data_IF_654984240744
#
_entry.id   IF_654984240744
#
_cell.length_a   1.000
_cell.length_b   1.000
_cell.length_c   1.000
_cell.angle_alpha   90.00
_cell.angle_beta   90.00
_cell.angle_gamma   90.00
#
_symmetry.space_group_name_H-M   'P 1'
#
loop_
_entity.id
_entity.type
_entity.pdbx_description
1 polymer ?
#
# COMPACT_ATOMS: atom_id res chain seq x y z
N UNK A 1 18.76 -18.45 -13.79
CA UNK A 1 18.60 -18.66 -12.44
C UNK A 1 17.65 -19.77 -11.84
N UNK A 2 17.30 -20.40 -11.02
CA UNK A 2 15.89 -20.96 -10.29
C UNK A 2 16.09 -20.11 -9.07
N UNK A 3 14.63 -19.33 -9.50
CA UNK A 3 14.03 -19.06 -7.92
C UNK A 3 12.69 -19.93 -7.36
N UNK A 4 12.96 -19.84 -5.34
CA UNK A 4 12.17 -20.24 -5.46
C UNK A 4 11.12 -19.50 -4.70
N UNK A 5 9.57 -20.20 -4.46
CA UNK A 5 8.25 -19.15 -4.10
C UNK A 5 8.87 -17.96 -2.86
N UNK A 6 8.91 -16.77 -3.31
CA UNK A 6 9.25 -15.50 -2.99
C UNK A 6 9.29 -14.52 -3.77
N UNK A 7 9.27 -13.45 -3.01
CA UNK A 7 9.17 -12.11 -3.93
C UNK A 7 10.74 -12.19 -4.42
N UNK A 8 11.02 -11.60 -5.75
CA UNK A 8 12.36 -11.56 -6.56
C UNK A 8 12.97 -9.65 -6.30
N UNK A 9 14.22 -9.81 -5.65
CA UNK A 9 14.53 -8.22 -5.55
C UNK A 9 15.99 -8.33 -6.18
N UNK A 10 16.62 -7.71 -5.76
CA UNK A 10 18.09 -7.55 -6.24
C UNK A 10 19.03 -7.09 -5.12
N UNK A 11 18.40 -6.88 -4.11
CA UNK A 11 19.54 -6.52 -2.78
C UNK A 11 18.84 -7.00 -1.36
N UNK A 12 17.99 -7.47 -1.08
CA UNK A 12 16.86 -7.77 -0.17
C UNK A 12 16.71 -9.75 0.05
N UNK A 13 16.78 -10.02 1.25
CA UNK A 13 15.78 -11.31 1.44
C UNK A 13 17.27 -12.62 1.08
N UNK A 14 16.24 -13.72 1.36
CA UNK A 14 16.96 -14.94 1.42
C UNK A 14 17.69 -15.76 -0.04
N UNK A 15 18.67 -16.40 -0.42
CA UNK A 15 19.36 -16.59 -1.49
C UNK A 15 18.11 -17.19 -2.29
N UNK A 16 17.98 -16.55 -3.76
CA UNK A 16 17.04 -16.86 -4.46
C UNK A 16 16.93 -18.25 -4.87
N UNK A 17 17.46 -19.68 -4.83
CA UNK A 17 17.67 -20.98 -4.60
C UNK A 17 16.76 -21.46 -3.30
N UNK A 18 16.65 -21.18 -2.48
CA UNK A 18 16.10 -21.37 -1.53
C UNK A 18 14.46 -20.75 -0.42
N UNK A 19 13.93 -21.49 -0.33
CA UNK A 19 12.78 -19.89 0.54
C UNK A 19 12.70 -19.68 1.56
N UNK A 20 12.62 -18.45 1.71
CA UNK A 20 12.76 -17.68 2.63
C UNK A 20 11.81 -17.79 3.62
N UNK A 21 11.51 -18.36 4.51
CA UNK A 21 10.55 -18.73 5.40
C UNK A 21 10.07 -18.27 6.13
N UNK A 22 10.88 -16.14 6.82
CA UNK A 22 10.70 -15.60 7.26
C UNK A 22 9.71 -14.23 6.82
N UNK A 23 10.20 -13.92 5.56
CA UNK A 23 9.54 -12.94 4.74
C UNK A 23 8.89 -12.90 3.04
N UNK A 24 9.61 -14.32 2.70
CA UNK A 24 9.15 -14.60 1.12
C UNK A 24 9.38 -13.87 0.19
N UNK A 25 10.46 -13.11 0.69
CA UNK A 25 11.37 -12.02 -0.20
C UNK A 25 12.75 -12.56 -0.11
N UNK A 26 13.35 -12.47 -1.66
CA UNK A 26 14.60 -13.53 -2.21
C UNK A 26 15.50 -12.09 -3.06
N UNK A 27 16.81 -12.25 -2.58
CA UNK A 27 17.86 -11.71 -3.26
C UNK A 27 18.07 -12.11 -5.22
N UNK A 28 17.96 -12.15 -5.48
CA UNK A 28 17.47 -12.85 -6.88
C UNK A 28 18.70 -12.24 -8.02
N UNK A 29 19.24 -11.07 -7.61
CA UNK A 29 19.76 -9.94 -8.29
C UNK A 29 18.51 -9.42 -9.17
N UNK A 30 17.13 -9.76 -8.92
CA UNK A 30 16.51 -9.34 -10.16
C UNK A 30 15.15 -8.03 -9.06
N UNK A 31 15.06 -7.30 -10.23
CA UNK A 31 14.25 -5.96 -9.56
C UNK A 31 12.50 -6.60 -10.30
N UNK A 32 11.92 -7.50 -9.57
CA UNK A 32 10.75 -8.34 -10.09
C UNK A 32 9.41 -6.94 -10.16
N UNK A 33 10.14 -5.75 -9.09
CA UNK A 33 9.30 -4.38 -8.69
C UNK A 33 9.16 -3.34 -9.96
N UNK A 34 10.67 -3.51 -10.36
CA UNK A 34 10.59 -2.57 -11.81
C UNK A 34 10.43 -3.27 -13.23
N UNK A 35 10.62 -4.18 -13.28
CA UNK A 35 10.12 -5.36 -14.24
C UNK A 35 8.71 -4.71 -14.93
N UNK A 36 8.10 -5.77 -13.79
CA UNK A 36 6.37 -5.42 -13.80
C UNK A 36 5.72 -3.85 -13.88
N UNK A 37 5.96 -2.95 -13.48
CA UNK A 37 5.77 -1.44 -13.06
C UNK A 37 6.52 -0.95 -14.71
N UNK A 38 7.29 -1.41 -15.08
CA UNK A 38 8.18 -1.04 -16.81
C UNK A 38 7.35 -1.66 -17.20
N UNK A 39 7.08 -2.98 -17.63
CA UNK A 39 5.92 -3.05 -18.50
C UNK A 39 4.19 -2.45 -18.26
N UNK A 40 3.72 -2.84 -16.97
CA UNK A 40 2.46 -1.60 -16.70
C UNK A 40 2.41 -0.24 -17.72
N UNK A 41 3.69 0.46 -17.33
CA UNK A 41 3.69 1.93 -17.35
C UNK A 41 4.41 2.20 -18.82
N UNK A 42 4.20 1.36 -19.79
CA UNK A 42 4.68 1.55 -21.21
C UNK A 42 6.44 1.31 -21.47
N UNK A 43 7.13 0.78 -21.15
CA UNK A 43 8.39 0.66 -21.05
C UNK A 43 9.89 1.67 -21.15
N UNK A 44 9.34 2.91 -20.22
CA UNK A 44 10.06 4.11 -20.06
C UNK A 44 10.10 4.45 -18.68
N UNK A 45 9.80 3.57 -17.92
CA UNK A 45 10.70 3.82 -16.17
C UNK A 45 12.14 3.93 -16.14
N UNK A 46 12.76 4.73 -15.43
CA UNK A 46 13.64 4.92 -14.75
C UNK A 46 13.43 3.61 -13.76
N UNK A 47 15.16 2.74 -14.42
CA UNK A 47 15.95 1.47 -13.52
C UNK A 47 16.14 2.02 -11.95
N UNK A 48 15.90 1.59 -10.74
CA UNK A 48 16.83 2.06 -9.88
C UNK A 48 18.20 1.36 -9.78
N UNK A 49 19.22 1.63 -10.25
CA UNK A 49 20.66 1.48 -10.30
C UNK A 49 21.81 1.47 -8.97
N UNK A 50 21.43 2.66 -8.18
CA UNK A 50 22.18 2.58 -7.32
C UNK A 50 20.96 3.36 -6.26
N UNK A 51 21.53 3.37 -4.78
CA UNK A 51 20.50 3.71 -3.90
C UNK A 51 19.87 4.93 -4.31
N UNK A 52 18.31 4.53 -4.04
CA UNK A 52 17.55 5.95 -4.67
C UNK A 52 16.96 6.67 -3.07
N UNK A 53 17.67 8.20 -2.73
CA UNK A 53 17.14 9.09 -1.53
C UNK A 53 15.36 8.65 -1.91
N UNK A 54 14.82 8.65 -0.66
CA UNK A 54 13.28 8.02 -0.63
C UNK A 54 13.20 9.55 -0.10
N UNK A 55 12.45 10.55 -0.29
CA UNK A 55 12.23 11.83 -0.29
C UNK A 55 10.30 12.29 -0.11
N UNK A 56 9.91 10.96 -0.49
CA UNK A 56 8.66 11.09 -0.84
C UNK A 56 7.94 10.65 0.87
N UNK A 57 7.30 10.48 0.74
CA UNK A 57 6.17 10.66 1.82
C UNK A 57 5.50 9.30 2.17
N UNK A 58 6.05 8.35 3.03
CA UNK A 58 5.86 6.77 3.19
C UNK A 58 4.64 7.18 4.57
N UNK A 59 3.48 6.54 4.72
CA UNK A 59 2.09 6.94 5.55
C UNK A 59 1.59 5.42 5.73
N UNK A 60 1.35 5.53 7.08
CA UNK A 60 0.22 4.27 7.91
C UNK A 60 -0.86 4.76 7.45
N UNK A 61 -1.76 3.89 6.39
CA UNK A 61 -3.44 4.58 6.63
C UNK A 61 -4.35 3.36 7.60
N UNK A 62 -5.57 4.13 7.70
CA UNK A 62 -6.24 3.29 8.22
C UNK A 62 -7.68 3.11 7.22
N UNK A 63 -6.89 1.81 7.04
CA UNK A 63 -7.60 0.82 5.39
C UNK A 63 -9.35 1.25 5.41
N UNK A 64 -10.32 1.30 6.56
CA UNK A 64 -11.27 1.49 6.86
C UNK A 64 -11.88 2.96 6.41
N UNK A 65 -10.66 3.79 7.21
CA UNK A 65 -11.56 5.11 6.23
C UNK A 65 -10.82 5.36 5.30
N UNK A 66 -9.97 4.79 4.21
CA UNK A 66 -10.04 4.88 3.05
C UNK A 66 -11.17 4.23 2.23
N UNK A 67 -11.32 3.26 2.75
CA UNK A 67 -12.97 2.84 2.14
C UNK A 67 -14.32 3.46 2.42
N UNK A 68 -14.12 4.41 2.83
CA UNK A 68 -15.47 5.25 3.59
C UNK A 68 -15.08 6.50 4.13
N UNK A 69 -14.39 7.23 3.28
CA UNK A 69 -14.35 8.68 3.79
C UNK A 69 -15.55 9.47 4.25
N UNK A 70 -16.39 9.66 3.32
CA UNK A 70 -17.98 10.01 3.65
C UNK A 70 -18.27 10.19 4.73
N UNK A 71 -17.97 8.82 5.72
CA UNK A 71 -18.74 8.60 6.90
C UNK A 71 -18.15 9.47 7.88
N UNK A 72 -16.52 9.81 7.66
CA UNK A 72 -16.07 11.03 8.59
C UNK A 72 -16.32 12.04 8.56
N UNK A 73 -16.49 12.58 7.20
CA UNK A 73 -16.97 13.79 7.12
C UNK A 73 -18.43 14.04 7.89
N UNK A 74 -19.15 13.28 8.22
CA UNK A 74 -20.52 13.30 8.98
C UNK A 74 -19.80 13.52 10.47
N UNK A 75 -19.14 13.04 11.31
CA UNK A 75 -19.38 12.61 12.46
C UNK A 75 -18.44 14.09 13.02
N UNK A 76 -18.13 14.75 12.32
CA UNK A 76 -17.18 16.21 12.42
C UNK A 76 -18.37 17.25 11.78
N UNK A 77 -18.60 17.97 13.73
CA UNK A 77 -19.46 19.22 13.43
C UNK A 77 -19.02 20.40 12.68
N UNK A 78 -17.46 20.70 12.45
CA UNK A 78 -17.05 21.68 11.46
C UNK A 78 -16.79 20.38 9.72
N UNK A 79 -17.66 20.63 8.68
CA UNK A 79 -18.03 19.87 7.80
C UNK A 79 -16.08 20.02 6.90
N UNK A 80 -15.30 19.24 7.99
CA UNK A 80 -13.57 19.09 7.18
C UNK A 80 -13.82 18.34 5.79
N UNK A 81 -13.38 18.92 4.74
CA UNK A 81 -13.42 18.07 3.78
C UNK A 81 -12.04 17.12 3.57
N UNK A 82 -12.21 15.66 3.94
CA UNK A 82 -10.68 15.33 4.30
C UNK A 82 -10.05 15.43 3.15
N UNK A 83 -10.31 15.25 1.77
CA UNK A 83 -9.55 15.01 0.26
C UNK A 83 -8.83 16.60 0.73
N UNK A 84 -9.08 17.71 0.86
CA UNK A 84 -8.05 18.84 0.78
C UNK A 84 -7.38 18.49 2.93
N UNK A 85 -8.05 18.40 3.35
CA UNK A 85 -7.09 18.06 4.50
C UNK A 85 -5.63 17.21 4.24
N UNK A 86 -6.39 15.83 3.60
CA UNK A 86 -5.21 15.06 3.29
C UNK A 86 -4.14 16.22 2.57
N UNK A 87 -4.35 16.55 1.02
CA UNK A 87 -3.69 16.85 0.25
C UNK A 87 -3.00 18.18 0.83
N UNK A 88 -3.12 18.80 1.85
CA UNK A 88 -2.65 20.04 2.30
C UNK A 88 -1.77 19.25 3.49
N UNK A 89 -1.96 18.06 3.81
CA UNK A 89 -0.92 17.31 4.53
C UNK A 89 0.06 16.80 3.97
N UNK A 90 -0.22 16.50 3.17
CA UNK A 90 1.40 16.07 2.15
C UNK A 90 1.86 16.93 1.61
N UNK A 91 1.09 18.27 1.20
CA UNK A 91 2.04 19.61 0.38
C UNK A 91 2.84 20.01 1.97
N UNK A 92 2.92 19.78 3.07
CA UNK A 92 3.35 20.52 4.18
C UNK A 92 4.19 19.67 5.33
N UNK A 93 3.99 18.55 5.00
CA UNK A 93 4.80 16.94 5.66
C UNK A 93 6.17 17.56 4.86
N UNK A 94 6.04 17.27 3.36
CA UNK A 94 7.24 17.32 2.75
C UNK A 94 7.75 18.98 2.65
N UNK A 95 7.46 19.62 3.60
CA UNK A 95 8.13 20.58 4.08
C UNK A 95 8.64 21.08 5.16
N UNK A 96 8.39 20.00 6.07
CA UNK A 96 8.24 20.83 7.54
C UNK A 96 9.15 19.72 8.52
N UNK A 97 8.79 18.10 7.94
CA UNK A 97 9.70 16.99 8.44
C UNK A 97 10.88 16.73 7.82
N UNK A 98 12.31 16.44 8.13
CA UNK A 98 13.06 16.20 7.68
C UNK A 98 12.98 14.82 7.00
N UNK A 99 13.86 14.31 6.10
CA UNK A 99 13.85 13.57 4.84
C UNK A 99 14.58 11.94 5.84
N UNK A 100 13.71 11.86 6.79
CA UNK A 100 13.62 10.63 7.79
C UNK A 100 12.70 9.36 7.23
N UNK A 101 12.88 8.59 6.32
CA UNK A 101 12.49 7.37 5.94
C UNK A 101 11.55 6.31 6.70
N UNK A 102 10.90 7.57 8.53
CA UNK A 102 10.40 6.82 9.36
C UNK A 102 8.51 7.20 8.46
N UNK A 103 7.99 5.86 9.11
CA UNK A 103 6.54 5.61 8.89
C UNK A 103 5.80 7.08 9.65
N UNK A 104 4.79 7.70 9.08
CA UNK A 104 4.30 9.17 9.62
C UNK A 104 2.69 8.76 9.75
N UNK A 105 2.39 8.53 10.89
CA UNK A 105 0.90 7.89 11.27
C UNK A 105 0.24 9.53 10.60
N UNK A 106 -0.70 8.70 10.06
CA UNK A 106 -1.51 9.99 9.93
C UNK A 106 -2.85 9.81 10.51
N UNK A 107 -3.50 10.21 11.50
CA UNK A 107 -4.39 10.39 11.91
C UNK A 107 -5.39 11.62 11.54
N UNK A 108 -6.84 10.79 11.09
CA UNK A 108 -7.95 11.31 10.78
C UNK A 108 -9.04 12.48 11.78
N UNK A 109 -9.06 13.53 11.60
CA UNK A 109 -9.54 14.05 13.04
C UNK A 109 -11.01 13.33 12.58
N UNK A 110 -11.72 12.86 14.14
CA UNK A 110 -12.90 12.17 14.42
C UNK A 110 -13.46 10.67 14.03
N UNK A 111 -12.17 10.24 13.88
CA UNK A 111 -12.39 8.85 14.02
C UNK A 111 -12.28 8.60 15.11
N UNK A 112 -13.45 7.61 15.88
CA UNK A 112 -13.92 6.90 16.82
C UNK A 112 -13.87 5.45 16.06
N UNK A 113 -13.26 4.33 17.01
CA UNK A 113 -12.12 3.35 16.36
C UNK A 113 -13.29 2.38 15.96
N UNK A 114 -14.34 2.52 15.04
CA UNK A 114 -15.59 1.69 14.67
C UNK A 114 -15.73 1.69 13.29
N UNK A 115 -15.17 1.19 12.48
CA UNK A 115 -15.52 0.09 11.65
C UNK A 115 -14.99 -0.86 11.71
N UNK A 116 -15.84 -1.85 12.00
CA UNK A 116 -15.48 -3.30 12.32
C UNK A 116 -14.14 -3.82 11.27
N UNK A 117 -13.04 -4.60 11.77
CA UNK A 117 -12.48 -5.53 10.64
C UNK A 117 -13.65 -6.55 9.98
N UNK A 118 -14.80 -6.02 9.46
CA UNK A 118 -15.73 -6.91 9.19
C UNK A 118 -15.22 -8.50 8.28
N UNK A 119 -15.87 -9.10 8.01
CA UNK A 119 -15.89 -10.51 7.13
C UNK A 119 -14.95 -10.00 5.56
N UNK A 120 -14.47 -8.95 5.84
CA UNK A 120 -13.48 -8.76 4.36
C UNK A 120 -12.30 -9.17 4.82
N UNK A 121 -11.65 -9.33 5.78
CA UNK A 121 -10.14 -9.66 6.47
C UNK A 121 -8.80 -8.58 6.48
N UNK A 122 -9.51 -7.62 5.89
CA UNK A 122 -8.47 -6.43 6.21
C UNK A 122 -8.05 -5.64 7.35
N UNK A 123 -6.75 -5.57 7.99
CA UNK A 123 -6.27 -5.31 8.51
C UNK A 123 -6.76 -3.85 9.00
N UNK A 124 -6.70 -3.49 10.46
CA UNK A 124 -6.91 -1.87 10.19
C UNK A 124 -5.85 -0.88 9.62
N UNK A 125 -4.52 -0.94 9.57
CA UNK A 125 -3.85 0.03 8.94
C UNK A 125 -3.23 -0.83 7.82
N UNK A 126 -2.52 -0.25 6.68
CA UNK A 126 -2.56 -0.54 5.53
C UNK A 126 -0.86 0.54 4.87
N UNK A 127 -0.44 1.02 3.97
CA UNK A 127 0.61 1.86 3.81
C UNK A 127 0.24 2.70 2.77
N UNK A 128 0.67 3.69 2.30
CA UNK A 128 0.98 4.38 0.82
C UNK A 128 2.30 4.87 0.42
N UNK A 129 2.62 4.54 -0.20
CA UNK A 129 3.92 5.79 -0.82
C UNK A 129 3.68 6.70 -1.89
N UNK A 130 3.89 7.72 -1.41
CA UNK A 130 3.70 9.00 -2.59
C UNK A 130 5.25 9.75 -2.76
N UNK A 131 5.45 9.65 -3.94
CA UNK A 131 6.53 10.11 -4.43
C UNK A 131 6.65 11.68 -4.15
N UNK A 132 7.83 12.36 -3.86
CA UNK A 132 8.45 13.78 -3.63
C UNK A 132 7.32 14.65 -4.63
N UNK A 133 7.38 14.60 -5.95
CA UNK A 133 6.87 15.18 -6.64
C UNK A 133 5.21 15.09 -7.06
N UNK A 134 4.61 13.93 -6.75
CA UNK A 134 3.55 13.60 -6.45
C UNK A 134 3.29 14.84 -4.92
N UNK A 135 3.61 14.90 -4.05
CA UNK A 135 3.06 15.28 -3.45
C UNK A 135 3.15 17.27 -3.62
N UNK A 136 3.99 17.25 -4.21
CA UNK A 136 3.98 18.64 -5.01
C UNK A 136 3.27 18.74 -6.32
N UNK A 137 2.03 18.56 -6.05
CA UNK A 137 0.86 18.37 -7.30
C UNK A 137 1.23 17.58 -8.47
N UNK A 138 2.27 16.92 -8.92
CA UNK A 138 2.52 16.31 -10.09
C UNK A 138 1.32 15.37 -10.01
N UNK A 139 0.76 14.88 -11.37
CA UNK A 139 -0.45 14.40 -11.63
C UNK A 139 0.40 12.94 -11.74
N UNK A 140 0.00 12.17 -10.70
CA UNK A 140 0.96 10.68 -10.76
C UNK A 140 -0.18 9.53 -10.51
N UNK A 141 0.19 8.42 -11.64
CA UNK A 141 -0.72 7.18 -11.37
C UNK A 141 -0.41 6.60 -10.13
N UNK A 142 -1.45 5.42 -9.89
CA UNK A 142 -1.46 4.65 -8.48
C UNK A 142 -1.66 2.91 -9.28
N UNK A 143 -0.17 2.23 -8.52
CA UNK A 143 -0.27 1.45 -8.58
C UNK A 143 -0.55 0.46 -7.01
N UNK A 144 -1.15 -0.63 -7.47
CA UNK A 144 -1.14 -1.45 -5.64
C UNK A 144 -0.72 -2.26 -5.62
N UNK A 145 0.31 -2.43 -4.98
CA UNK A 145 1.50 -4.44 -4.47
C UNK A 145 0.56 -4.54 -3.57
N UNK A 146 -0.08 -5.34 -3.58
CA UNK A 146 -0.44 -6.40 -3.04
C UNK A 146 0.83 -7.98 -2.63
N UNK A 147 0.85 -7.73 -1.10
CA UNK A 147 1.48 -8.49 -0.34
C UNK A 147 0.87 -10.35 -0.24
N UNK A 148 2.09 -11.09 -0.07
CA UNK A 148 1.71 -12.66 -0.40
C UNK A 148 0.97 -12.97 1.09
N UNK A 149 0.54 -14.56 1.30
CA UNK A 149 0.27 -14.94 2.34
C UNK A 149 1.56 -15.18 3.41
N UNK A 150 1.50 -14.69 4.52
CA UNK A 150 2.23 -14.20 5.58
C UNK A 150 3.07 -13.39 5.61
N UNK A 151 2.96 -12.27 4.30
CA UNK A 151 3.81 -11.59 4.21
C UNK A 151 2.54 -10.03 4.79
N UNK A 152 1.29 -10.07 5.43
CA UNK A 152 1.18 -9.03 5.69
C UNK A 152 2.25 -8.83 6.84
N UNK A 153 1.21 -7.10 7.32
CA UNK A 153 1.56 -6.42 8.04
C UNK A 153 1.80 -7.05 9.90
N UNK A 154 0.38 -7.94 10.17
CA UNK A 154 0.40 -8.05 11.55
C UNK A 154 1.56 -9.96 11.60
N UNK A 155 2.41 -9.93 10.26
CA UNK A 155 3.38 -11.04 10.43
C UNK A 155 4.71 -10.36 10.09
N UNK A 156 5.23 -9.42 9.14
CA UNK A 156 6.01 -8.51 8.57
C UNK A 156 6.34 -7.39 8.86
N UNK A 157 5.45 -7.12 9.78
CA UNK A 157 5.31 -5.41 9.20
C UNK A 157 5.15 -4.80 8.14
N UNK A 158 6.24 -3.93 7.96
CA UNK A 158 6.50 -2.70 6.60
C UNK A 158 7.27 -3.56 5.95
N UNK A 159 7.96 -4.30 6.01
CA UNK A 159 9.09 -5.35 5.44
C UNK A 159 8.62 -5.35 3.68
N UNK A 160 7.44 -6.02 3.60
CA UNK A 160 7.21 -6.03 2.34
C UNK A 160 6.94 -4.71 1.55
N UNK A 161 6.26 -3.70 1.61
CA UNK A 161 6.10 -2.39 1.39
C UNK A 161 7.51 -1.78 1.28
N UNK A 162 8.57 -2.34 2.54
CA UNK A 162 10.34 -1.28 1.95
C UNK A 162 11.05 -1.90 1.61
N UNK A 163 10.84 -3.31 1.78
CA UNK A 163 11.90 -4.37 0.62
C UNK A 163 11.76 -4.82 -0.58
N UNK A 164 10.99 -4.71 -1.17
CA UNK A 164 10.42 -5.32 -2.62
C UNK A 164 10.71 -4.30 -3.67
N UNK A 165 11.69 -3.29 -3.52
CA UNK A 165 11.89 -2.63 -4.45
C UNK A 165 10.80 -1.37 -4.70
N UNK A 166 9.46 -1.18 -4.39
CA UNK A 166 8.51 -0.55 -5.29
C UNK A 166 9.12 1.02 -4.90
N UNK A 167 9.57 1.10 -3.41
CA UNK A 167 9.49 2.49 -3.29
C UNK A 167 10.34 3.02 -4.23
N UNK A 168 11.46 2.49 -4.29
CA UNK A 168 12.44 3.13 -5.16
C UNK A 168 12.38 3.08 -6.59
N UNK A 169 11.56 2.59 -7.38
CA UNK A 169 10.90 2.53 -8.75
C UNK A 169 9.94 3.72 -8.33
N UNK A 170 8.85 3.80 -7.51
CA UNK A 170 8.12 4.79 -7.61
C UNK A 170 8.24 6.22 -7.23
N UNK A 171 9.83 6.55 -6.08
CA UNK A 171 10.13 7.76 -6.49
C UNK A 171 10.52 8.48 -7.63
N UNK A 172 11.32 7.42 -8.36
CA UNK A 172 12.12 8.21 -9.41
C UNK A 172 11.36 8.22 -10.71
N UNK A 173 10.08 7.50 -10.78
CA UNK A 173 9.13 7.29 -11.84
C UNK A 173 7.47 8.40 -11.38
N UNK A 174 7.31 8.51 -10.25
CA UNK A 174 6.47 9.29 -9.72
C UNK A 174 4.79 8.63 -9.93
N UNK A 175 5.33 7.00 -9.32
CA UNK A 175 4.27 6.15 -9.32
C UNK A 175 3.72 6.15 -7.84
N UNK A 176 2.55 6.22 -7.27
CA UNK A 176 2.03 6.11 -5.94
C UNK A 176 1.73 4.48 -5.68
N UNK A 177 1.97 4.49 -4.89
CA UNK A 177 1.95 2.70 -4.74
C UNK A 177 1.42 2.32 -3.36
N UNK A 178 -0.15 1.91 -3.17
CA UNK A 178 -0.56 1.29 -2.25
C UNK A 178 -0.42 -0.07 -2.23
N UNK A 179 -0.48 -0.07 -0.35
CA UNK A 179 -0.13 -1.69 0.09
C UNK A 179 -1.23 -1.98 1.01
N UNK A 180 -2.31 -2.18 0.32
CA UNK A 180 -3.03 -2.76 1.02
C UNK A 180 -2.97 -4.07 2.29
N UNK A 181 -3.54 -4.00 3.23
CA UNK A 181 -3.24 -5.45 4.43
C UNK A 181 -4.34 -6.17 4.58
N UNK A 182 -3.87 -7.41 4.63
CA UNK A 182 -5.07 -8.14 5.69
C UNK A 182 -4.07 -9.20 6.24
N UNK A 183 -5.48 -9.40 7.21
CA UNK A 183 -4.75 -10.07 8.65
C UNK A 183 -5.45 -11.32 8.74
N UNK A 184 -4.54 -12.24 9.62
CA UNK A 184 -4.93 -13.52 9.34
C UNK A 184 -5.96 -13.67 10.84
N UNK A 185 -7.22 -14.29 10.20
CA UNK A 185 -8.40 -15.15 10.80
C UNK A 185 -8.48 -16.47 11.35
N UNK A 186 -9.30 -16.31 12.92
CA UNK A 186 -9.20 -17.81 12.76
C UNK A 186 -10.54 -18.15 13.20
N UNK A 187 -11.20 -17.59 12.37
CA UNK A 187 -13.08 -18.27 11.95
C UNK A 187 -12.61 -19.34 11.01
N UNK A 188 -13.75 -20.07 10.91
CA UNK A 188 -14.00 -21.48 9.86
C UNK A 188 -14.81 -20.88 8.71
N UNK A 189 -14.78 -21.13 7.38
CA UNK A 189 -13.52 -20.96 6.77
C UNK A 189 -11.97 -20.08 7.06
N UNK A 190 -11.02 -20.82 7.57
CA UNK A 190 -9.70 -20.08 8.77
C UNK A 190 -9.02 -19.42 7.24
N UNK A 191 -8.43 -18.34 7.33
CA UNK A 191 -7.32 -17.71 6.76
C UNK A 191 -5.71 -17.51 7.88
N UNK A 192 -5.72 -18.47 8.25
CA UNK A 192 -4.93 -18.33 9.32
C UNK A 192 -3.19 -17.58 9.01
N UNK A 193 -3.12 -17.70 7.78
CA UNK A 193 -1.73 -17.31 6.79
C UNK A 193 -2.18 -15.98 6.43
N UNK A 194 -3.66 -15.04 6.67
CA UNK A 194 -3.16 -13.60 6.12
C UNK A 194 -3.49 -13.40 4.79
N UNK A 195 -3.82 -14.55 3.60
CA UNK A 195 -3.79 -14.46 2.44
C UNK A 195 -5.33 -13.56 1.73
N UNK A 196 -5.06 -13.04 1.07
CA UNK A 196 -6.25 -12.36 -0.18
C UNK A 196 -6.87 -13.44 -0.36
N UNK A 197 -8.35 -13.25 -0.50
CA UNK A 197 -9.45 -14.72 -0.45
C UNK A 197 -9.44 -14.39 -2.15
N UNK A 198 -8.40 -15.80 -2.82
CA UNK A 198 -8.80 -16.12 -3.79
C UNK A 198 -9.59 -17.11 -3.81
N UNK A 199 -9.94 -18.26 -3.13
CA UNK A 199 -11.45 -19.22 -3.24
C UNK A 199 -12.55 -19.40 -2.77
N UNK A 200 -12.62 -18.26 -1.78
CA UNK A 200 -13.71 -17.60 -0.68
C UNK A 200 -13.92 -17.99 0.63
N UNK A 201 -12.70 -17.71 1.39
CA UNK A 201 -12.48 -17.71 2.87
C UNK A 201 -13.67 -16.69 3.64
N UNK A 202 -14.06 -15.94 2.83
CA UNK A 202 -15.50 -14.78 3.64
C UNK A 202 -16.46 -14.55 3.16
N UNK A 203 -16.54 -15.13 1.37
CA UNK A 203 -17.89 -15.08 0.86
C UNK A 203 -17.71 -15.90 -0.23
N UNK A 204 -18.27 -16.37 -1.17
CA UNK A 204 -19.10 -17.08 -2.36
C UNK A 204 -18.41 -15.87 -3.19
N UNK A 205 -18.44 -15.29 -3.07
CA UNK A 205 -18.13 -13.69 -4.24
C UNK A 205 -17.30 -13.07 -4.46
N UNK A 206 -16.22 -13.91 -3.40
CA UNK A 206 -14.70 -13.47 -3.41
C UNK A 206 -14.10 -12.89 -4.98
N UNK A 207 -14.51 -13.59 -6.19
CA UNK A 207 -14.11 -13.64 -7.56
C UNK A 207 -14.75 -12.81 -8.30
N UNK A 208 -15.49 -12.04 -7.75
CA UNK A 208 -16.75 -11.21 -8.68
C UNK A 208 -16.89 -9.61 -7.83
N UNK A 209 -17.54 -8.72 -8.63
CA UNK A 209 -17.64 -7.30 -8.10
C UNK A 209 -18.10 -7.39 -7.03
N UNK A 210 -18.69 -8.19 -6.23
CA UNK A 210 -19.44 -8.38 -4.94
C UNK A 210 -18.51 -8.58 -3.88
N UNK A 211 -17.46 -8.68 -4.45
CA UNK A 211 -16.73 -9.20 -3.15
C UNK A 211 -15.44 -8.22 -2.54
N UNK A 212 -15.67 -8.56 -0.81
CA UNK A 212 -15.48 -7.65 -0.22
C UNK A 212 -13.97 -7.13 -0.18
N UNK A 213 -12.99 -7.77 -0.48
CA UNK A 213 -11.53 -7.39 -0.82
C UNK A 213 -11.28 -6.52 -1.94
N UNK A 214 -12.22 -6.84 -3.01
CA UNK A 214 -12.36 -5.67 -4.16
C UNK A 214 -12.84 -4.97 -4.25
N UNK A 215 -14.32 -4.72 -3.96
CA UNK A 215 -14.80 -3.92 -3.23
C UNK A 215 -13.60 -2.89 -2.44
N UNK A 216 -13.30 -3.17 -1.28
CA UNK A 216 -12.58 -2.26 -0.14
C UNK A 216 -11.38 -1.68 -1.31
N UNK A 217 -10.14 -2.36 -1.43
CA UNK A 217 -9.21 -2.32 -2.74
C UNK A 217 -9.70 -0.80 -3.65
N UNK A 218 -10.69 -1.00 -4.67
CA UNK A 218 -10.99 -0.05 -5.48
C UNK A 218 -11.67 1.33 -4.49
N UNK A 219 -12.58 1.14 -3.17
CA UNK A 219 -12.47 2.57 -2.58
C UNK A 219 -11.51 2.89 -1.88
N UNK A 220 -10.26 2.47 -1.65
CA UNK A 220 -8.72 2.77 -1.48
C UNK A 220 -8.58 3.90 -2.63
N UNK A 221 -8.79 2.82 -3.95
CA UNK A 221 -7.96 3.86 -5.07
C UNK A 221 -8.98 4.76 -5.25
N UNK A 222 -10.02 4.98 -5.04
CA UNK A 222 -11.05 6.22 -5.39
C UNK A 222 -10.76 7.12 -4.35
N UNK A 223 -10.55 6.76 -3.39
CA UNK A 223 -10.21 7.92 -2.23
C UNK A 223 -8.62 8.78 -2.53
N UNK A 224 -7.90 7.72 -2.92
CA UNK A 224 -6.09 8.10 -3.23
C UNK A 224 -5.73 8.92 -4.90
N UNK A 225 -7.21 8.85 -5.18
CA UNK A 225 -7.43 9.76 -6.25
C UNK A 225 -8.37 10.69 -6.19
N UNK A 226 -9.40 11.04 -5.38
CA UNK A 226 -9.41 12.21 -4.93
C UNK A 226 -9.01 12.98 -4.36
N UNK A 227 -7.70 12.44 -3.53
CA UNK A 227 -6.62 13.21 -2.75
C UNK A 227 -5.62 13.93 -4.46
N UNK A 228 -5.34 12.94 -4.76
CA UNK A 228 -4.01 13.16 -5.87
C UNK A 228 -5.78 14.60 -6.72
N UNK A 229 -6.46 14.65 -6.87
CA UNK A 229 -6.99 15.63 -7.03
C UNK A 229 -6.81 16.74 -6.98
N UNK A 230 -7.83 16.81 -5.22
CA UNK A 230 -7.56 18.33 -4.40
C UNK A 230 -5.85 18.36 -4.25
N UNK A 231 -4.61 17.58 -4.12
CA UNK A 231 -3.27 17.50 -4.34
C UNK A 231 -2.75 18.68 -5.79
N UNK A 232 -3.72 18.96 -6.69
CA UNK A 232 -3.45 19.22 -7.84
C UNK A 232 -4.46 20.56 -8.40
N UNK A 233 -5.37 21.01 -7.47
CA UNK A 233 -6.03 21.94 -7.38
C UNK A 233 -5.47 22.93 -6.40
#
# INVERSE_FOLDING_TARGET
MRATHGFMTDNFGGLCEFPDLKYFINNCSFNLAYDVLNHIFGGNLTKPTKQVPLTGQFVIIEQPALMNPESINSTNSKKIDIFSYWANWLKNSAATHKPSFQLQPLKLPGLTETSSIGASGFDKEGYVYYPTNCTQGKKCPIHVALHGCLQGKWRIGDVFAKKTGYLEVAELNNVIILFPQIIATQTDPSNKDGCWDWWGYGSPNYANKLGAQMAGVKKMIDCLRAINAALNA
#
